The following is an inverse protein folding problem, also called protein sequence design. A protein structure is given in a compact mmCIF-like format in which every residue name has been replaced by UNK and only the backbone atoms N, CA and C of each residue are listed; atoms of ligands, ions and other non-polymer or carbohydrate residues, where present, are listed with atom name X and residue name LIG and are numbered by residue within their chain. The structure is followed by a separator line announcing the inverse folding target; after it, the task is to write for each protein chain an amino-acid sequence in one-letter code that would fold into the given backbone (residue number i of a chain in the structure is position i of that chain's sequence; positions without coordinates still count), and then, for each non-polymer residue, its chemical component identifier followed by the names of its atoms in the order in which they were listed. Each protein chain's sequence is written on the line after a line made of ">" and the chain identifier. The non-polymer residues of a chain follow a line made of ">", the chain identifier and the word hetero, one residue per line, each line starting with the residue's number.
data_IF_259769728255
#
_entry.id   IF_259769728255
#
_cell.length_a   1.000
_cell.length_b   1.000
_cell.length_c   1.000
_cell.angle_alpha   90.00
_cell.angle_beta   90.00
_cell.angle_gamma   90.00
#
_symmetry.space_group_name_H-M   'P 1'
#
loop_
_entity.id
_entity.type
_entity.pdbx_description
1 polymer ?
#
# COMPACT_ATOMS: atom_id res chain seq x y z
N UNK A 1 49.93 -32.35 17.33
CA UNK A 1 48.70 -32.09 17.67
C UNK A 1 47.55 -31.66 16.63
N UNK A 2 47.16 -32.42 16.74
CA UNK A 2 46.04 -32.17 16.10
C UNK A 2 44.55 -31.52 16.23
N UNK A 3 44.72 -29.92 15.98
CA UNK A 3 43.19 -29.04 16.45
C UNK A 3 42.27 -29.76 16.34
N UNK A 4 41.43 -29.55 17.64
CA UNK A 4 39.97 -29.51 17.26
C UNK A 4 39.34 -28.62 16.77
N UNK A 5 38.69 -28.84 15.21
CA UNK A 5 37.72 -27.67 15.02
C UNK A 5 36.62 -27.69 15.58
N UNK A 6 36.03 -26.13 15.90
CA UNK A 6 34.77 -26.36 16.76
C UNK A 6 33.42 -26.20 15.62
N UNK A 7 32.35 -27.06 16.09
CA UNK A 7 31.15 -27.35 15.15
C UNK A 7 30.45 -26.46 15.22
N UNK A 8 30.16 -25.48 14.64
CA UNK A 8 29.30 -24.31 14.41
C UNK A 8 28.35 -24.47 15.45
N UNK A 9 27.37 -23.35 16.26
CA UNK A 9 26.49 -23.19 17.34
C UNK A 9 25.20 -23.07 16.30
N UNK A 10 24.91 -23.90 15.34
CA UNK A 10 23.18 -23.88 14.68
C UNK A 10 22.17 -24.01 15.21
N UNK A 11 22.70 -24.59 16.58
CA UNK A 11 21.18 -25.47 17.21
C UNK A 11 21.23 -25.13 18.65
N UNK A 12 21.40 -23.41 18.71
CA UNK A 12 20.91 -22.88 19.65
C UNK A 12 19.82 -22.83 19.84
N UNK A 13 18.77 -22.83 21.09
CA UNK A 13 17.16 -22.90 21.26
C UNK A 13 16.78 -21.34 21.26
N UNK A 14 16.53 -20.55 19.97
CA UNK A 14 16.05 -19.23 20.02
C UNK A 14 15.33 -19.25 21.20
N UNK A 15 15.56 -18.21 22.01
CA UNK A 15 15.13 -17.48 22.88
C UNK A 15 13.23 -17.20 22.35
N UNK A 16 12.30 -18.11 22.48
CA UNK A 16 10.87 -17.40 21.57
C UNK A 16 10.67 -16.22 22.35
N UNK A 17 10.80 -14.84 21.69
CA UNK A 17 10.49 -13.85 21.62
C UNK A 17 8.63 -13.23 21.94
N UNK A 18 8.54 -14.13 23.63
CA UNK A 18 6.44 -13.81 23.75
C UNK A 18 6.40 -12.44 22.97
N UNK A 19 5.92 -12.97 21.84
CA UNK A 19 5.00 -11.69 21.60
C UNK A 19 3.96 -11.19 22.13
N UNK A 20 3.75 -9.26 22.80
CA UNK A 20 3.25 -9.07 23.82
C UNK A 20 2.47 -9.45 22.47
N UNK A 21 0.88 -9.27 23.60
CA UNK A 21 -0.32 -9.74 23.07
C UNK A 21 -0.83 -7.93 22.05
N UNK A 22 -1.55 -7.99 20.80
CA UNK A 22 -1.48 -7.43 19.75
C UNK A 22 -2.90 -6.66 20.82
N UNK A 23 -2.87 -6.00 21.16
CA UNK A 23 -3.55 -5.21 22.14
C UNK A 23 -4.78 -4.95 21.03
N UNK A 24 -6.02 -5.44 20.72
CA UNK A 24 -7.03 -5.12 20.23
C UNK A 24 -7.81 -3.94 20.85
N UNK A 25 -7.22 -2.73 20.78
CA UNK A 25 -7.61 -1.20 20.55
C UNK A 25 -8.67 -1.15 19.46
N UNK A 26 -9.90 -0.76 19.85
CA UNK A 26 -10.38 -0.81 18.38
C UNK A 26 -9.78 1.21 18.44
N UNK A 27 -9.62 1.10 17.29
CA UNK A 27 -9.12 2.40 16.56
C UNK A 27 -10.35 3.41 16.26
N UNK A 28 -10.63 4.70 16.56
CA UNK A 28 -11.82 5.03 16.53
C UNK A 28 -11.19 6.33 15.58
N UNK A 29 -11.46 6.46 14.18
CA UNK A 29 -11.13 7.59 13.55
C UNK A 29 -11.80 8.73 13.50
N UNK A 30 -10.91 9.74 14.30
CA UNK A 30 -11.92 11.89 14.92
C UNK A 30 -11.44 12.23 13.39
N UNK A 31 -10.82 11.87 12.13
CA UNK A 31 -10.66 12.87 10.84
C UNK A 31 -12.14 12.92 10.62
N UNK A 32 -12.67 13.83 10.21
CA UNK A 32 -13.76 14.30 9.10
C UNK A 32 -13.52 13.61 8.00
N UNK A 33 -15.01 13.38 7.48
CA UNK A 33 -14.72 12.62 5.90
C UNK A 33 -14.22 13.44 5.05
N UNK A 34 -13.17 13.21 4.63
CA UNK A 34 -12.14 13.96 3.01
C UNK A 34 -11.45 14.61 3.67
N UNK A 35 -11.13 14.91 4.79
CA UNK A 35 -9.97 15.57 5.37
C UNK A 35 -8.53 14.68 5.64
N UNK A 36 -7.71 15.71 5.69
CA UNK A 36 -6.17 14.78 5.73
C UNK A 36 -5.93 14.05 7.49
N UNK A 37 -5.44 12.99 7.24
CA UNK A 37 -5.05 13.01 8.78
C UNK A 37 -4.28 13.64 9.46
N UNK A 38 -4.39 14.19 10.64
CA UNK A 38 -3.89 14.54 11.75
C UNK A 38 -2.20 13.07 11.73
N UNK A 39 -1.12 14.20 11.33
CA UNK A 39 0.03 13.29 11.69
C UNK A 39 1.04 14.27 12.86
N UNK A 40 0.50 15.02 13.69
CA UNK A 40 1.43 15.69 15.27
C UNK A 40 1.52 14.92 15.78
N UNK A 41 0.81 14.21 16.07
CA UNK A 41 0.46 12.93 17.54
C UNK A 41 2.20 12.27 17.18
N UNK A 42 2.30 11.97 18.05
CA UNK A 42 3.98 10.41 18.25
C UNK A 42 3.48 9.00 17.35
N UNK A 43 3.77 8.54 16.67
CA UNK A 43 3.54 7.55 16.39
C UNK A 43 3.29 6.03 17.37
N UNK A 44 2.51 5.34 17.35
CA UNK A 44 2.29 4.09 17.87
C UNK A 44 3.75 3.66 18.11
N UNK A 45 3.69 2.61 18.89
CA UNK A 45 5.23 1.79 18.91
C UNK A 45 4.96 0.43 18.15
N UNK A 46 3.55 0.20 17.70
CA UNK A 46 3.20 -1.01 16.72
C UNK A 46 2.83 -0.52 15.40
N UNK A 47 2.45 -1.13 14.58
CA UNK A 47 1.89 -1.19 13.15
C UNK A 47 0.22 -1.45 13.70
N UNK A 48 -0.44 -0.20 13.34
CA UNK A 48 -2.18 -1.01 13.30
C UNK A 48 -2.88 -0.41 11.49
N UNK A 49 -3.03 -1.54 11.33
CA UNK A 49 -3.31 -1.44 10.21
C UNK A 49 -4.58 -0.11 9.79
N UNK A 50 -5.70 -0.38 10.69
CA UNK A 50 -6.92 0.25 10.48
C UNK A 50 -6.66 1.86 10.90
N UNK A 51 -5.63 1.63 11.89
CA UNK A 51 -5.26 2.91 12.26
C UNK A 51 -4.41 4.00 11.18
N UNK A 52 -3.50 3.30 10.42
CA UNK A 52 -2.65 3.87 9.52
C UNK A 52 -3.58 4.26 8.55
N UNK A 53 -4.62 3.65 8.11
CA UNK A 53 -5.07 3.21 6.46
C UNK A 53 -6.47 4.42 6.61
N UNK A 54 -6.96 4.43 8.05
CA UNK A 54 -8.43 5.78 8.41
C UNK A 54 -7.65 7.35 7.85
N UNK A 55 -8.75 7.03 7.02
CA UNK A 55 -9.39 8.29 6.49
C UNK A 55 -8.39 8.96 5.12
N UNK A 56 -7.45 8.04 4.41
CA UNK A 56 -6.28 8.53 3.22
C UNK A 56 -7.16 7.92 2.50
N UNK A 57 -8.32 6.91 2.34
CA UNK A 57 -9.35 6.59 1.17
C UNK A 57 -10.57 8.31 0.58
N UNK A 58 -11.03 8.53 1.95
CA UNK A 58 -11.87 9.35 1.43
C UNK A 58 -11.21 10.74 1.40
N UNK A 59 -9.76 11.05 2.20
CA UNK A 59 -9.01 12.62 1.23
C UNK A 59 -8.59 12.34 0.08
N UNK A 60 -8.07 10.93 -0.16
CA UNK A 60 -7.32 10.59 -1.76
C UNK A 60 -8.37 11.10 -2.63
N UNK A 61 -9.72 10.92 -2.64
CA UNK A 61 -11.20 10.45 -3.46
C UNK A 61 -11.14 12.55 -3.78
N UNK A 62 -11.32 12.84 -2.50
CA UNK A 62 -11.73 14.11 -2.42
C UNK A 62 -10.96 15.32 -3.20
N UNK A 63 -9.22 14.89 -3.14
CA UNK A 63 -8.47 15.11 -3.90
C UNK A 63 -8.24 14.96 -4.88
N UNK A 64 -8.93 13.98 -5.60
CA UNK A 64 -9.02 13.49 -6.82
C UNK A 64 -7.50 12.76 -7.64
N UNK A 65 -6.94 12.27 -6.58
CA UNK A 65 -5.21 12.00 -7.16
C UNK A 65 -5.76 10.71 -8.06
N UNK A 66 -6.65 10.05 -7.60
CA UNK A 66 -7.19 8.89 -9.19
C UNK A 66 -7.28 9.31 -10.23
N UNK A 67 -8.03 10.84 -10.06
CA UNK A 67 -8.02 11.12 -12.04
C UNK A 67 -7.46 11.67 -12.36
N UNK A 68 -7.30 11.56 -14.02
CA UNK A 68 -5.92 11.76 -14.93
C UNK A 68 -7.13 13.18 -15.65
N UNK A 69 -6.84 14.31 -15.62
CA UNK A 69 -7.63 15.31 -16.42
C UNK A 69 -6.80 14.80 -18.50
N UNK A 70 -8.01 14.87 -18.59
CA UNK A 70 -7.67 14.42 -20.31
C UNK A 70 -7.14 15.73 -21.02
N UNK A 71 -7.20 17.55 -20.48
CA UNK A 71 -6.96 18.65 -21.02
C UNK A 71 -5.07 18.14 -21.47
N UNK A 72 -4.86 17.90 -19.74
CA UNK A 72 -3.33 17.41 -19.22
C UNK A 72 -2.28 16.41 -20.14
N UNK A 73 -3.68 15.61 -20.48
CA UNK A 73 -2.86 14.06 -21.31
C UNK A 73 -3.05 14.27 -22.53
N UNK A 74 -4.03 15.53 -23.62
CA UNK A 74 -4.01 15.71 -24.80
C UNK A 74 -2.76 15.98 -25.04
N UNK A 75 -1.86 17.41 -24.62
CA UNK A 75 -1.07 17.92 -25.31
C UNK A 75 0.62 17.45 -24.66
N UNK A 76 0.61 16.40 -23.63
CA UNK A 76 1.58 15.58 -23.27
C UNK A 76 2.37 14.64 -24.50
N UNK A 77 3.41 14.56 -24.47
CA UNK A 77 4.22 13.58 -25.31
C UNK A 77 3.78 12.59 -24.93
N UNK A 78 3.97 11.18 -25.95
CA UNK A 78 3.80 9.48 -25.97
C UNK A 78 4.42 9.02 -24.19
N UNK A 79 5.69 9.58 -24.71
CA UNK A 79 6.31 9.25 -23.03
C UNK A 79 6.47 9.60 -21.66
N UNK A 80 5.46 10.55 -21.95
CA UNK A 80 4.83 11.10 -20.56
C UNK A 80 3.03 10.72 -20.28
N UNK A 81 3.15 9.83 -21.26
CA UNK A 81 1.42 9.03 -21.30
C UNK A 81 2.41 7.76 -20.45
N UNK A 82 1.14 7.04 -19.44
CA UNK A 82 1.18 6.05 -18.83
C UNK A 82 -0.32 5.43 -19.20
N UNK A 83 -0.52 4.61 -19.55
CA UNK A 83 -2.30 3.99 -20.14
C UNK A 83 -2.34 2.65 -19.34
N UNK A 84 -3.20 2.09 -18.47
CA UNK A 84 -3.28 0.79 -18.11
C UNK A 84 -4.85 0.64 -18.31
N UNK A 85 -5.72 -0.64 -18.63
CA UNK A 85 -7.29 -0.74 -19.09
C UNK A 85 -7.14 -2.48 -18.42
N UNK A 86 -7.81 -2.54 -17.45
CA UNK A 86 -8.12 -3.96 -17.48
C UNK A 86 -9.40 -3.93 -17.82
N UNK A 87 -9.47 -5.28 -18.91
CA UNK A 87 -10.86 -4.99 -19.31
C UNK A 87 -12.13 -5.62 -18.65
N UNK A 88 -13.64 -5.44 -18.62
CA UNK A 88 -14.51 -5.56 -17.48
C UNK A 88 -14.38 -6.79 -17.19
N UNK A 89 -14.52 -6.91 -15.53
CA UNK A 89 -14.18 -8.19 -14.77
C UNK A 89 -15.49 -9.22 -15.21
N UNK A 90 -15.61 -10.45 -15.17
CA UNK A 90 -16.15 -11.19 -14.82
C UNK A 90 -16.70 -11.43 -13.49
N UNK A 91 -17.81 -10.83 -13.19
CA UNK A 91 -18.42 -10.82 -11.65
C UNK A 91 -18.34 -12.57 -11.87
N UNK A 92 -17.79 -13.45 -10.61
CA UNK A 92 -18.39 -14.91 -10.97
C UNK A 92 -18.23 -15.12 -9.29
N UNK A 93 -17.98 -14.30 -8.24
CA UNK A 93 -17.45 -14.43 -7.10
C UNK A 93 -17.02 -13.34 -6.15
N UNK A 94 -16.81 -14.16 -4.79
CA UNK A 94 -15.69 -12.98 -3.85
C UNK A 94 -14.31 -12.44 -4.20
N UNK A 95 -13.86 -11.73 -4.22
CA UNK A 95 -12.57 -11.23 -4.32
C UNK A 95 -11.71 -12.31 -3.83
N UNK A 96 -10.24 -12.73 -3.87
CA UNK A 96 -9.47 -14.14 -3.41
C UNK A 96 -8.01 -12.95 -3.58
N UNK A 97 -6.84 -13.86 -2.77
CA UNK A 97 -5.90 -12.96 -2.63
C UNK A 97 -5.27 -13.05 -3.83
N UNK A 98 -5.51 -13.90 -5.21
CA UNK A 98 -5.34 -13.65 -6.67
C UNK A 98 -5.34 -11.86 -7.36
N UNK A 99 -6.87 -11.90 -6.94
CA UNK A 99 -7.45 -10.74 -7.32
C UNK A 99 -6.44 -9.35 -6.71
N UNK A 100 -6.43 -9.06 -5.34
CA UNK A 100 -5.86 -8.18 -4.70
C UNK A 100 -4.06 -8.56 -4.87
N UNK A 101 -3.56 -9.53 -5.12
CA UNK A 101 -2.11 -9.51 -6.29
C UNK A 101 -2.41 -8.62 -7.29
N UNK A 102 -2.58 -8.86 -8.27
CA UNK A 102 -2.84 -8.54 -10.05
C UNK A 102 -3.39 -6.58 -9.63
N UNK A 103 -3.88 -6.15 -8.69
CA UNK A 103 -4.93 -5.30 -8.67
C UNK A 103 -3.51 -4.34 -7.73
N UNK A 104 -2.24 -5.07 -7.17
CA UNK A 104 -1.65 -4.13 -6.08
C UNK A 104 -0.34 -3.90 -7.05
N UNK A 105 -0.05 -4.65 -8.14
CA UNK A 105 0.81 -4.50 -9.22
C UNK A 105 1.24 -3.77 -10.03
N UNK A 106 -0.44 -3.67 -10.31
CA UNK A 106 -1.22 -2.38 -11.20
C UNK A 106 -1.18 -0.96 -10.54
N UNK A 107 -1.70 -1.02 -9.66
CA UNK A 107 -1.77 0.32 -8.40
C UNK A 107 -0.15 0.55 -8.47
N UNK A 108 0.81 -0.60 -8.14
CA UNK A 108 1.69 0.73 -8.24
C UNK A 108 2.77 0.84 -9.09
N UNK A 109 2.64 0.36 -9.88
CA UNK A 109 3.21 0.62 -11.52
C UNK A 109 2.10 2.19 -11.66
N UNK A 110 1.02 2.25 -11.64
CA UNK A 110 0.01 3.58 -11.90
C UNK A 110 0.80 4.85 -10.90
N UNK A 111 1.04 4.43 -9.39
CA UNK A 111 1.88 5.35 -8.72
C UNK A 111 3.24 5.73 -9.00
N UNK A 112 4.12 4.61 -9.80
CA UNK A 112 5.32 4.86 -9.85
C UNK A 112 5.25 6.03 -11.01
N UNK A 113 4.75 5.62 -12.15
CA UNK A 113 4.17 6.69 -12.99
C UNK A 113 3.94 8.36 -12.47
N UNK A 114 2.62 8.09 -11.77
CA UNK A 114 2.69 9.36 -11.49
C UNK A 114 3.29 10.31 -10.68
N UNK A 115 4.36 9.27 -9.86
CA UNK A 115 5.22 10.30 -9.66
C UNK A 115 6.53 10.42 -10.08
N UNK A 116 6.59 10.19 -11.32
CA UNK A 116 7.49 10.57 -12.65
C UNK A 116 6.86 11.80 -12.89
N UNK A 117 5.48 12.14 -12.91
CA UNK A 117 5.20 13.32 -13.36
C UNK A 117 4.48 13.02 -14.71
N UNK A 118 4.00 11.86 -15.33
CA UNK A 118 3.29 11.24 -16.39
C UNK A 118 2.13 11.18 -16.16
N UNK A 119 1.26 12.03 -17.45
CA UNK A 119 -0.08 11.83 -17.82
C UNK A 119 -0.33 10.06 -17.05
N UNK A 120 -1.08 9.74 -16.23
CA UNK A 120 -1.51 8.29 -15.90
C UNK A 120 -3.26 8.34 -15.98
N UNK A 121 -3.45 7.07 -16.86
CA UNK A 121 -4.88 6.82 -16.25
C UNK A 121 -4.67 5.11 -16.38
N UNK A 122 -4.95 4.45 -14.95
CA UNK A 122 -5.47 3.27 -14.38
C UNK A 122 -7.04 2.74 -14.38
N UNK A 123 -7.54 2.12 -15.73
CA UNK A 123 -8.69 1.90 -15.37
C UNK A 123 -9.01 0.19 -15.01
N UNK A 124 -9.28 -0.13 -13.86
CA UNK A 124 -9.47 -1.73 -13.35
C UNK A 124 -10.53 -2.20 -13.82
#
# INVERSE_FOLDING_TARGET
>A
DKKKKDKPQWNAPSKEKVKAPVATTSFVNTTPKGEKKDLSAPMDAAYHPSAVEAAWQDWWEKCGYYSCDPKDAVDRPVDEKFVMVIPPPNVTGSLHLGHALTAAVEDTLTRWHRMKGHATLYVP
#
